data_IF_957731731170
#
_entry.id   IF_957731731170
#
_cell.length_a   1.000
_cell.length_b   1.000
_cell.length_c   1.000
_cell.angle_alpha   90.00
_cell.angle_beta   90.00
_cell.angle_gamma   90.00
#
_symmetry.space_group_name_H-M   'P 1'
#
loop_
_entity.id
_entity.type
_entity.pdbx_description
1 polymer ?
#
# COMPACT_ATOMS: atom_id res chain seq x y z
N UNK A 1 3.93 0.69 19.18
CA UNK A 1 4.40 0.09 18.30
C UNK A 1 3.44 -0.68 17.43
N UNK A 2 3.08 -0.62 16.34
CA UNK A 2 2.19 -1.48 15.90
C UNK A 2 2.28 -2.94 15.57
N UNK A 3 1.86 -3.91 15.89
CA UNK A 3 1.90 -5.05 15.82
C UNK A 3 1.15 -5.20 13.88
N UNK A 4 1.82 -5.18 12.99
CA UNK A 4 1.43 -5.23 11.72
C UNK A 4 0.75 -6.98 11.37
N UNK A 5 2.44 -7.51 12.04
CA UNK A 5 1.28 -9.28 11.77
C UNK A 5 -0.27 -9.32 12.58
N UNK A 6 -0.61 -8.92 13.24
CA UNK A 6 -1.52 -9.04 14.05
C UNK A 6 -2.81 -7.73 13.42
N UNK A 7 -2.16 -6.79 12.77
CA UNK A 7 -3.03 -5.76 12.39
C UNK A 7 -3.65 -6.14 11.54
N UNK A 8 -5.06 -5.49 10.85
CA UNK A 8 -5.90 -5.92 10.06
C UNK A 8 -6.84 -5.17 9.24
N UNK A 9 -7.54 -5.39 7.88
CA UNK A 9 -8.74 -4.25 7.76
C UNK A 9 -9.19 -5.51 7.20
N UNK A 10 -10.60 -5.51 7.35
CA UNK A 10 -11.73 -6.28 7.12
C UNK A 10 -12.80 -5.77 6.48
N UNK A 11 -13.31 -6.12 5.50
CA UNK A 11 -14.44 -5.02 4.84
C UNK A 11 -15.36 -6.55 4.55
N UNK A 12 -16.81 -6.07 4.21
CA UNK A 12 -17.79 -6.45 3.58
C UNK A 12 -18.05 -6.32 2.60
N UNK A 13 -18.71 -7.10 1.16
CA UNK A 13 -18.38 -6.84 -0.08
C UNK A 13 -20.33 -6.50 0.31
N UNK A 14 -20.36 -5.41 -1.02
CA UNK A 14 -21.93 -5.58 -0.99
C UNK A 14 -22.52 -6.87 -1.68
N UNK A 15 -23.56 -6.90 -2.12
CA UNK A 15 -24.32 -7.97 -2.42
C UNK A 15 -23.73 -8.22 -3.89
N UNK A 16 -23.30 -8.96 -4.50
CA UNK A 16 -22.74 -9.22 -6.03
C UNK A 16 -24.11 -8.48 -7.05
N UNK A 17 -24.10 -7.82 -8.03
CA UNK A 17 -24.74 -7.80 -8.92
C UNK A 17 -23.79 -7.92 -10.64
N UNK A 18 -24.45 -9.17 -10.99
CA UNK A 18 -24.02 -9.13 -12.72
C UNK A 18 -23.92 -8.30 -12.94
N UNK A 19 -23.09 -7.89 -13.25
CA UNK A 19 -21.86 -6.97 -14.14
C UNK A 19 -22.95 -6.84 -15.66
N UNK A 20 -23.42 -5.91 -16.23
CA UNK A 20 -23.84 -5.91 -17.81
C UNK A 20 -22.88 -6.23 -18.96
N UNK A 21 -22.05 -6.08 -18.34
CA UNK A 21 -21.05 -6.56 -19.73
C UNK A 21 -20.27 -7.61 -19.57
N UNK A 22 -19.51 -8.13 -18.65
CA UNK A 22 -18.14 -8.55 -18.29
C UNK A 22 -18.74 -9.76 -17.17
N UNK A 23 -18.31 -10.92 -17.76
CA UNK A 23 -18.52 -12.46 -17.24
C UNK A 23 -18.05 -11.96 -15.52
N UNK A 24 -16.48 -11.72 -15.38
CA UNK A 24 -15.85 -11.90 -13.99
C UNK A 24 -15.47 -10.90 -13.95
N UNK A 25 -16.28 -9.68 -14.10
CA UNK A 25 -16.12 -8.24 -13.11
C UNK A 25 -15.49 -8.25 -11.92
N UNK A 26 -14.10 -7.37 -11.66
CA UNK A 26 -13.87 -7.46 -10.35
C UNK A 26 -13.26 -8.70 -10.15
N UNK A 27 -13.04 -10.32 -11.21
CA UNK A 27 -12.74 -11.37 -9.97
C UNK A 27 -13.36 -12.12 -9.92
N UNK A 28 -14.95 -11.61 -9.55
CA UNK A 28 -15.72 -12.58 -8.60
C UNK A 28 -16.03 -13.80 -9.37
N UNK A 29 -15.55 -14.60 -8.54
CA UNK A 29 -16.64 -15.96 -9.42
C UNK A 29 -17.85 -16.25 -7.60
N UNK A 30 -18.98 -16.78 -8.22
CA UNK A 30 -20.37 -16.51 -7.48
C UNK A 30 -21.67 -16.15 -8.10
N UNK A 31 -22.71 -16.29 -7.36
CA UNK A 31 -24.35 -15.55 -7.82
C UNK A 31 -24.15 -14.58 -7.23
N UNK A 32 -25.24 -13.89 -8.23
CA UNK A 32 -25.81 -12.48 -7.72
C UNK A 32 -26.22 -12.53 -6.35
N UNK A 33 -26.07 -12.08 -5.84
CA UNK A 33 -26.08 -11.21 -3.90
C UNK A 33 -25.28 -12.00 -3.07
N UNK A 34 -24.47 -12.70 -3.95
CA UNK A 34 -23.06 -13.44 -2.89
C UNK A 34 -22.50 -12.24 -1.90
N UNK A 35 -22.19 -12.54 -0.94
CA UNK A 35 -21.73 -11.83 -0.31
C UNK A 35 -20.23 -12.37 0.39
N UNK A 36 -18.91 -11.35 0.23
CA UNK A 36 -17.87 -11.65 0.93
C UNK A 36 -17.14 -10.49 2.28
N UNK A 37 -16.31 -11.41 3.03
CA UNK A 37 -16.08 -10.93 3.99
C UNK A 37 -13.99 -11.18 3.38
N UNK A 38 -13.41 -10.05 3.65
CA UNK A 38 -12.36 -10.37 3.10
C UNK A 38 -11.57 -9.44 4.54
N UNK A 39 -10.41 -10.27 4.52
CA UNK A 39 -9.20 -9.36 5.25
C UNK A 39 -7.75 -9.68 5.17
N UNK A 40 -7.35 -8.34 5.12
CA UNK A 40 -5.67 -8.58 4.73
C UNK A 40 -5.18 -7.63 5.82
N UNK A 41 -3.97 -8.20 5.93
CA UNK A 41 -2.61 -7.52 7.56
C UNK A 41 -2.52 -5.88 6.40
N UNK A 42 -2.36 -4.95 7.30
CA UNK A 42 -1.41 -3.85 7.20
C UNK A 42 0.02 -4.03 7.37
N UNK A 43 0.09 -3.26 6.73
CA UNK A 43 1.99 -3.44 6.29
C UNK A 43 2.99 -1.99 6.93
N UNK A 44 1.77 -1.21 6.65
CA UNK A 44 2.19 0.30 7.53
C UNK A 44 1.48 1.64 8.10
N UNK A 45 1.26 2.32 8.53
CA UNK A 45 0.59 3.03 8.72
C UNK A 45 1.47 4.84 8.57
N UNK A 46 0.25 5.93 8.38
CA UNK A 46 0.99 6.47 8.02
C UNK A 46 -0.03 8.06 8.88
N UNK A 47 0.42 8.78 9.66
CA UNK A 47 0.04 9.94 10.07
C UNK A 47 0.56 11.25 9.59
N UNK A 48 -0.68 11.92 9.01
CA UNK A 48 -0.34 13.64 9.05
C UNK A 48 -1.21 14.41 10.06
N UNK A 49 0.04 15.22 10.57
CA UNK A 49 0.18 16.23 11.80
C UNK A 49 0.45 16.94 11.49
N UNK A 50 -0.83 18.38 11.87
CA UNK A 50 -0.14 20.00 12.39
C UNK A 50 1.13 20.05 12.53
N UNK A 51 1.51 21.04 12.64
CA UNK A 51 3.13 21.37 13.39
C UNK A 51 2.82 21.57 14.84
N UNK A 52 1.85 21.33 15.32
CA UNK A 52 1.71 21.71 16.87
C UNK A 52 1.57 20.01 17.41
N UNK A 53 1.06 19.24 16.94
CA UNK A 53 1.89 18.08 16.77
C UNK A 53 0.54 17.11 17.01
N UNK A 54 -0.94 17.85 16.51
CA UNK A 54 -2.22 16.88 16.20
C UNK A 54 -2.48 16.24 15.30
N UNK A 55 -2.95 15.22 15.43
CA UNK A 55 -3.16 14.10 14.19
C UNK A 55 -4.60 14.46 13.75
N UNK A 56 -4.05 14.93 12.16
CA UNK A 56 -5.55 15.33 11.03
C UNK A 56 -5.78 14.40 10.29
N UNK A 57 -4.98 13.23 9.68
CA UNK A 57 -5.08 11.96 9.16
C UNK A 57 -4.70 10.92 9.77
N UNK A 58 -5.21 9.54 9.05
CA UNK A 58 -3.87 8.10 9.38
C UNK A 58 -4.51 7.38 7.86
N UNK A 59 -3.24 7.12 7.59
CA UNK A 59 -3.46 6.69 6.63
C UNK A 59 -2.64 5.27 6.52
N UNK A 60 -3.33 4.09 5.95
CA UNK A 60 -2.67 2.95 6.20
C UNK A 60 -2.47 2.09 4.45
N UNK A 61 -1.39 0.80 4.37
CA UNK A 61 -1.39 0.18 2.85
C UNK A 61 -1.45 -1.35 3.85
N UNK A 62 -2.39 -1.90 2.80
CA UNK A 62 -2.72 -3.11 3.18
C UNK A 62 -1.61 -4.33 2.43
N UNK A 63 -1.81 -5.58 2.60
CA UNK A 63 -0.52 -6.13 2.22
C UNK A 63 -1.07 -6.84 0.79
N UNK A 64 -0.69 -7.06 -0.27
CA UNK A 64 -0.51 -7.60 -1.28
C UNK A 64 -1.40 -8.02 -1.60
N UNK A 65 -2.37 -8.77 -2.36
CA UNK A 65 -3.44 -9.62 -3.64
C UNK A 65 -2.41 -9.50 -4.66
N UNK A 66 -2.66 -10.74 -5.64
CA UNK A 66 -2.32 -11.07 -6.59
C UNK A 66 -3.86 -10.84 -7.35
N UNK A 67 -4.07 -10.24 -9.07
CA UNK A 67 -5.23 -10.11 -9.31
C UNK A 67 -5.79 -11.02 -10.00
N UNK A 68 -6.23 -12.09 -8.96
CA UNK A 68 -6.98 -13.29 -8.60
C UNK A 68 -9.11 -13.54 -8.70
N UNK A 69 -9.26 -14.67 -8.93
CA UNK A 69 -10.39 -14.91 -8.71
C UNK A 69 -11.43 -15.17 -8.21
N UNK A 70 -11.88 -14.46 -6.88
CA UNK A 70 -12.16 -15.04 -5.17
C UNK A 70 -12.97 -16.21 -5.34
N UNK A 71 -12.48 -17.26 -4.76
CA UNK A 71 -12.89 -18.71 -4.22
C UNK A 71 -13.32 -19.36 -4.95
N UNK A 72 -12.38 -19.72 -6.60
CA UNK A 72 -12.60 -20.11 -7.42
C UNK A 72 -12.43 -22.06 -6.82
N UNK A 73 -13.12 -22.54 -7.22
CA UNK A 73 -12.44 -24.64 -6.71
C UNK A 73 -10.85 -24.75 -7.77
N UNK A 74 -10.78 -23.95 -8.65
CA UNK A 74 -9.24 -24.20 -9.67
C UNK A 74 -8.88 -22.68 -10.47
N UNK A 75 -8.03 -22.51 -11.29
CA UNK A 75 -7.33 -21.16 -12.05
C UNK A 75 -7.81 -20.05 -11.25
N UNK A 76 -7.07 -19.62 -10.08
CA UNK A 76 -6.99 -18.82 -8.91
C UNK A 76 -6.64 -17.53 -10.43
N UNK A 77 -5.76 -17.61 -10.93
CA UNK A 77 -4.70 -16.24 -11.34
C UNK A 77 -5.41 -16.50 -13.30
N UNK A 78 -5.05 -15.04 -13.19
CA UNK A 78 -5.50 -14.60 -15.27
C UNK A 78 -3.95 -14.39 -15.06
N UNK A 79 -3.54 -14.50 -16.25
CA UNK A 79 -2.47 -13.98 -17.38
C UNK A 79 -2.66 -13.14 -18.12
N UNK A 80 -2.38 -11.77 -18.13
CA UNK A 80 -1.56 -11.27 -17.16
C UNK A 80 -2.09 -11.15 -15.79
N UNK A 81 -1.33 -11.09 -14.63
CA UNK A 81 -1.68 -10.65 -13.92
C UNK A 81 -0.84 -9.18 -12.90
N UNK A 82 -2.01 -8.66 -11.79
CA UNK A 82 -1.33 -7.41 -11.13
C UNK A 82 -1.19 -7.89 -10.10
N UNK A 83 -0.12 -6.83 -8.89
CA UNK A 83 -0.80 -7.08 -8.14
C UNK A 83 -1.63 -6.22 -7.46
N UNK A 84 -2.60 -6.32 -6.57
CA UNK A 84 -3.80 -5.49 -5.66
C UNK A 84 -3.32 -5.06 -4.42
N UNK A 85 -3.24 -3.94 -4.52
CA UNK A 85 -3.20 -3.37 -3.15
C UNK A 85 -4.28 -1.95 -3.03
N UNK A 86 -4.33 -1.89 -1.79
CA UNK A 86 -5.68 -0.31 -1.14
C UNK A 86 -4.64 -0.20 -0.20
N UNK A 87 -4.85 1.46 -0.18
CA UNK A 87 -4.71 2.30 0.45
C UNK A 87 -5.61 2.85 0.65
N UNK A 88 -5.81 3.26 2.34
CA UNK A 88 -6.99 3.53 3.51
C UNK A 88 -6.76 4.30 4.12
N UNK A 89 -7.59 4.86 4.62
CA UNK A 89 -7.96 6.21 5.86
C UNK A 89 -8.51 4.99 6.63
N UNK A 90 -9.40 6.22 8.13
CA UNK A 90 -10.02 5.16 8.55
C UNK A 90 -11.75 5.66 7.84
N UNK A 91 -11.77 6.35 7.38
CA UNK A 91 -13.50 6.92 6.82
C UNK A 91 -12.92 7.00 4.64
N UNK A 92 -11.63 6.77 4.04
CA UNK A 92 -11.75 6.45 3.00
C UNK A 92 -10.57 5.55 2.19
N UNK A 93 -11.08 4.82 1.49
CA UNK A 93 -10.04 3.91 -0.03
C UNK A 93 -9.48 5.03 -0.43
N UNK A 94 -8.30 4.98 -0.89
CA UNK A 94 -7.69 6.24 -1.67
C UNK A 94 -6.86 5.41 -2.55
N UNK A 95 -7.16 5.70 -4.11
CA UNK A 95 -6.31 5.91 -4.66
C UNK A 95 -5.03 5.58 -4.80
N UNK A 96 -3.60 4.43 -4.89
CA UNK A 96 -2.34 4.65 -4.82
C UNK A 96 -2.39 4.87 -6.40
N UNK A 97 -1.11 5.97 -6.68
CA UNK A 97 -0.35 6.79 -7.68
C UNK A 97 -0.18 5.88 -8.62
N UNK A 98 -0.25 6.36 -9.96
CA UNK A 98 0.43 5.05 -11.21
C UNK A 98 1.38 6.21 -12.16
N UNK A 99 1.73 7.21 -11.57
CA UNK A 99 2.30 8.48 -12.26
C UNK A 99 3.24 9.03 -11.30
N UNK A 100 4.34 9.35 -11.34
CA UNK A 100 5.38 9.78 -10.19
C UNK A 100 5.15 11.32 -9.98
N UNK A 101 5.70 11.52 -8.68
CA UNK A 101 4.76 12.82 -7.97
C UNK A 101 4.07 14.59 -8.41
N UNK A 102 5.02 14.37 -9.50
CA UNK A 102 5.04 15.65 -9.70
C UNK A 102 4.11 15.90 -10.84
N UNK A 103 3.54 14.84 -11.60
CA UNK A 103 2.48 14.24 -12.11
C UNK A 103 0.98 14.47 -11.94
N UNK A 104 0.18 15.34 -12.06
CA UNK A 104 -1.16 14.85 -11.95
C UNK A 104 -2.19 13.72 -12.90
N UNK A 105 -2.54 12.98 -11.84
CA UNK A 105 -3.37 12.06 -12.57
C UNK A 105 -5.19 12.08 -11.47
N UNK A 106 -6.03 11.63 -12.58
CA UNK A 106 -7.21 11.81 -11.44
C UNK A 106 -7.82 10.79 -10.86
N UNK A 107 -7.80 11.43 -9.40
CA UNK A 107 -7.66 11.14 -8.27
C UNK A 107 -8.66 11.31 -7.62
N UNK A 108 -9.51 10.47 -6.58
CA UNK A 108 -10.48 10.98 -5.99
C UNK A 108 -10.46 9.84 -4.84
N UNK A 109 -10.58 10.24 -3.57
CA UNK A 109 -10.87 9.06 -2.40
C UNK A 109 -12.37 9.00 -2.64
N UNK A 110 -12.62 7.29 -2.16
CA UNK A 110 -14.28 7.03 -2.02
C UNK A 110 -14.31 6.70 -0.33
N UNK A 111 -15.29 7.46 -0.38
CA UNK A 111 -16.01 6.62 1.30
C UNK A 111 -15.94 5.35 1.44
N UNK A 112 -15.76 4.94 2.74
CA UNK A 112 -15.43 3.50 3.06
C UNK A 112 -17.34 2.32 2.63
N UNK A 113 -17.91 3.75 3.04
CA UNK A 113 -19.42 3.18 3.32
C UNK A 113 -19.75 3.20 1.69
N UNK A 114 -19.21 3.75 0.84
CA UNK A 114 -19.90 3.49 -0.52
C UNK A 114 -18.88 2.76 -1.38
N UNK A 115 -17.90 1.93 -0.94
CA UNK A 115 -16.82 0.89 -1.42
C UNK A 115 -17.69 -0.44 -0.39
N UNK A 116 -17.98 -0.52 0.89
CA UNK A 116 -18.04 -1.78 1.12
C UNK A 116 -19.62 -1.51 1.95
N UNK A 117 -20.40 -2.81 1.96
CA UNK A 117 -21.47 -2.96 3.30
C UNK A 117 -20.50 -2.49 4.43
N UNK A 118 -19.70 -3.00 4.89
CA UNK A 118 -19.19 -2.77 6.48
C UNK A 118 -17.61 -3.23 6.23
N UNK A 119 -17.07 -2.74 7.58
CA UNK A 119 -15.72 -2.61 7.24
C UNK A 119 -15.08 -2.55 8.64
N UNK A 120 -13.68 -3.06 9.21
CA UNK A 120 -13.21 -2.86 10.74
C UNK A 120 -12.23 -2.83 10.09
N UNK A 121 -11.34 -1.95 10.86
CA UNK A 121 -9.68 -1.72 11.21
C UNK A 121 -8.99 -1.88 12.12
N UNK A 122 -8.86 -3.24 12.68
CA UNK A 122 -7.88 -3.67 13.67
C UNK A 122 -6.73 -3.53 13.88
N UNK A 123 -6.51 -2.49 14.59
CA UNK A 123 -4.75 -2.17 14.90
C UNK A 123 -4.56 -3.09 16.17
N UNK A 124 -3.48 -3.48 16.64
CA UNK A 124 -3.13 -4.42 17.65
C UNK A 124 -1.49 -3.54 17.89
N UNK A 125 -1.45 -3.20 19.48
CA UNK A 125 0.11 -2.77 19.50
C UNK A 125 0.96 -3.15 20.32
N UNK A 126 2.05 -3.29 20.70
CA UNK A 126 2.97 -3.41 21.37
C UNK A 126 2.84 -1.95 22.35
N UNK A 127 2.94 -2.42 23.79
CA UNK A 127 2.76 -1.37 24.48
C UNK A 127 4.48 -1.01 25.25
N UNK A 128 4.57 0.31 25.58
CA UNK A 128 6.11 0.70 25.94
C UNK A 128 7.16 -0.13 25.00
N UNK A 129 7.62 0.60 23.63
CA UNK A 129 8.45 -0.27 22.77
C UNK A 129 9.55 0.13 23.35
N UNK A 130 10.62 0.04 22.71
CA UNK A 130 12.09 0.38 23.68
C UNK A 130 12.63 0.89 21.85
N UNK A 131 12.46 2.52 21.95
CA UNK A 131 13.36 3.33 20.92
C UNK A 131 14.99 3.03 21.01
N UNK A 132 15.42 2.55 20.00
CA UNK A 132 16.66 1.72 19.44
C UNK A 132 17.35 3.32 18.61
N UNK A 133 18.01 4.33 19.19
CA UNK A 133 18.10 5.79 18.69
C UNK A 133 19.71 6.15 18.39
N UNK A 134 20.51 4.52 18.33
CA UNK A 134 21.75 4.44 18.02
C UNK A 134 22.06 2.96 17.46
N UNK A 135 23.37 3.17 16.58
CA UNK A 135 23.60 1.92 15.75
C UNK A 135 23.71 0.74 16.71
N UNK A 136 24.37 0.78 17.79
CA UNK A 136 24.89 -0.89 18.37
C UNK A 136 23.64 -1.19 18.77
N UNK A 137 22.80 -0.80 19.82
CA UNK A 137 21.84 -1.15 20.25
C UNK A 137 20.71 -1.50 19.19
N UNK A 138 20.55 -1.11 17.87
CA UNK A 138 20.16 -1.28 16.75
C UNK A 138 20.32 -2.97 16.44
N UNK A 139 21.97 -2.76 16.33
CA UNK A 139 22.81 -3.95 15.85
C UNK A 139 22.27 -5.35 16.94
N UNK A 140 22.24 -4.98 17.68
CA UNK A 140 22.36 -6.55 19.06
C UNK A 140 20.86 -6.87 19.15
N UNK A 141 19.92 -5.96 19.17
CA UNK A 141 18.37 -6.37 18.49
C UNK A 141 18.20 -7.03 17.46
N UNK A 142 18.82 -6.52 16.44
CA UNK A 142 18.68 -7.42 15.15
C UNK A 142 18.89 -8.71 15.08
N UNK A 143 20.60 -8.51 15.70
CA UNK A 143 21.25 -10.08 15.73
C UNK A 143 20.07 -11.20 16.72
N UNK A 144 19.94 -10.41 17.66
CA UNK A 144 18.71 -11.68 18.49
C UNK A 144 17.45 -11.25 17.96
N UNK A 145 17.11 -11.45 16.55
CA UNK A 145 15.81 -11.45 16.00
C UNK A 145 15.06 -10.86 16.62
N UNK A 146 14.82 -9.56 17.25
CA UNK A 146 14.10 -8.97 17.62
C UNK A 146 12.91 -8.38 16.64
N UNK A 147 11.58 -8.39 17.05
CA UNK A 147 10.54 -7.81 15.90
C UNK A 147 10.59 -5.97 16.50
N UNK A 148 10.68 -5.74 15.19
CA UNK A 148 11.16 -4.46 15.02
C UNK A 148 10.46 -3.38 14.07
N UNK A 149 10.21 -1.89 14.14
CA UNK A 149 9.60 -1.14 13.16
C UNK A 149 10.29 -0.22 13.38
N UNK A 150 10.39 1.05 12.21
CA UNK A 150 11.00 1.61 12.35
C UNK A 150 9.99 2.93 12.12
N UNK A 151 10.01 4.20 12.40
CA UNK A 151 9.00 5.39 12.94
C UNK A 151 9.80 6.30 11.93
N UNK A 152 9.49 6.66 11.21
CA UNK A 152 10.18 8.22 10.42
C UNK A 152 9.36 9.15 9.72
N UNK A 153 9.46 10.49 10.73
CA UNK A 153 8.99 12.08 10.36
C UNK A 153 9.84 12.53 9.47
N UNK A 154 8.63 13.50 8.67
CA UNK A 154 9.32 14.53 7.79
C UNK A 154 8.60 15.30 8.14
N UNK A 155 8.74 16.77 7.64
CA UNK A 155 8.26 18.23 7.58
C UNK A 155 8.20 18.66 6.14
N UNK A 156 6.60 18.40 5.48
CA UNK A 156 6.62 19.08 4.10
C UNK A 156 6.71 20.37 3.98
N UNK A 157 7.85 21.21 3.54
CA UNK A 157 7.75 22.92 3.43
C UNK A 157 6.35 23.45 3.04
N UNK A 158 5.86 22.95 1.57
CA UNK A 158 4.84 23.18 1.19
C UNK A 158 3.46 24.03 2.10
N UNK A 159 3.11 23.04 2.93
CA UNK A 159 2.27 22.83 3.67
C UNK A 159 2.25 23.16 5.46
N UNK A 160 3.51 23.17 4.96
CA UNK A 160 4.12 23.06 6.84
C UNK A 160 3.66 21.71 7.30
N UNK A 161 2.72 20.85 6.89
CA UNK A 161 2.34 18.94 8.19
C UNK A 161 3.69 18.83 8.18
N UNK A 162 3.14 17.81 9.05
CA UNK A 162 4.81 16.74 9.71
C UNK A 162 3.87 14.97 9.08
N UNK A 163 4.64 14.63 8.38
CA UNK A 163 4.42 13.20 8.13
C UNK A 163 5.12 12.48 8.80
N UNK A 164 4.55 11.52 9.43
CA UNK A 164 4.92 10.03 10.22
C UNK A 164 4.83 8.55 9.99
N UNK A 165 5.68 7.90 9.33
CA UNK A 165 5.31 6.82 8.70
C UNK A 165 5.82 5.35 9.74
N UNK A 166 5.39 4.59 9.76
CA UNK A 166 5.68 3.49 10.94
C UNK A 166 5.47 2.40 9.93
N UNK A 167 6.11 1.00 10.05
CA UNK A 167 6.55 0.34 9.45
C UNK A 167 7.04 -0.80 9.94
N UNK A 168 7.00 -2.55 10.00
CA UNK A 168 7.61 -3.11 10.33
C UNK A 168 9.59 -3.31 9.54
N UNK A 169 10.31 -3.28 10.22
CA UNK A 169 11.81 -3.27 8.90
C UNK A 169 12.06 -5.21 8.62
N UNK A 170 11.11 -5.56 7.79
CA UNK A 170 11.38 -6.70 7.11
C UNK A 170 12.64 -7.12 6.48
N UNK A 171 13.73 -5.60 7.00
CA UNK A 171 15.29 -6.30 5.96
C UNK A 171 16.23 -5.27 6.27
N UNK A 172 17.08 -5.12 6.78
CA UNK A 172 18.12 -4.79 7.54
C UNK A 172 19.21 -5.41 6.83
N UNK A 173 20.13 -4.35 6.68
CA UNK A 173 21.74 -4.73 6.51
C UNK A 173 22.61 -4.35 8.08
N UNK A 174 23.32 -5.08 8.45
CA UNK A 174 24.04 -4.58 10.17
C UNK A 174 25.72 -5.38 9.76
N UNK A 175 26.62 -4.11 9.61
CA UNK A 175 28.24 -4.85 9.97
C UNK A 175 28.25 -3.68 11.85
N UNK A 176 28.56 -5.60 12.29
CA UNK A 176 28.93 -4.96 13.92
C UNK A 176 30.39 -4.21 13.94
N UNK A 177 31.20 -4.59 13.15
CA UNK A 177 32.70 -3.71 13.17
C UNK A 177 32.49 -2.32 13.05
N UNK A 178 32.07 -1.69 12.02
CA UNK A 178 32.01 -0.52 11.79
C UNK A 178 30.76 0.15 13.03
N UNK A 179 29.85 -0.79 13.16
CA UNK A 179 28.58 -0.06 13.71
C UNK A 179 28.11 0.48 12.90
N UNK A 180 27.33 -0.14 11.83
CA UNK A 180 26.82 0.39 10.54
C UNK A 180 25.64 -0.44 10.74
N UNK A 181 24.44 0.42 10.09
CA UNK A 181 23.39 -0.47 9.44
C UNK A 181 22.75 0.37 8.23
N UNK A 182 21.84 -0.69 7.42
CA UNK A 182 20.98 0.10 6.35
C UNK A 182 19.58 -0.93 6.78
N UNK A 183 18.73 0.21 7.05
CA UNK A 183 17.20 -0.07 6.93
C UNK A 183 16.97 -0.06 5.36
N UNK A 184 16.35 -1.21 4.77
CA UNK A 184 15.54 -0.94 3.52
C UNK A 184 14.30 -1.94 3.32
N UNK A 185 13.52 -1.43 3.18
CA UNK A 185 11.82 -2.28 3.36
C UNK A 185 11.09 -1.51 2.65
N UNK A 186 9.74 -1.96 2.90
CA UNK A 186 8.39 -1.83 2.24
C UNK A 186 7.66 -2.97 1.58
N UNK A 187 6.80 -2.60 0.96
CA UNK A 187 6.02 -1.22 1.01
C UNK A 187 5.51 -0.74 1.84
N UNK A 188 6.09 0.87 1.59
CA UNK A 188 4.64 2.03 2.56
C UNK A 188 3.98 3.05 2.12
N UNK A 189 3.27 3.41 2.89
CA UNK A 189 1.77 4.51 2.45
C UNK A 189 2.90 5.89 2.43
N UNK A 190 2.95 6.82 1.22
CA UNK A 190 2.92 7.67 1.60
C UNK A 190 2.21 9.16 1.34
N UNK A 191 1.47 10.07 1.55
CA UNK A 191 0.59 10.99 1.31
C UNK A 191 1.11 11.65 0.06
N UNK A 192 0.29 12.18 -1.06
CA UNK A 192 -0.20 12.89 -2.00
C UNK A 192 -0.68 14.21 -1.01
N UNK A 193 0.32 14.90 -0.65
CA UNK A 193 -0.04 16.47 0.36
C UNK A 193 -0.29 17.35 -0.67
N UNK A 194 0.05 17.40 -1.87
CA UNK A 194 -0.56 18.37 -3.14
C UNK A 194 -2.24 17.88 -3.17
N UNK A 195 -2.78 16.90 -3.18
CA UNK A 195 -3.99 16.63 -2.94
C UNK A 195 -4.62 16.55 -1.61
N UNK A 196 -3.92 16.59 -1.15
CA UNK A 196 -4.80 17.52 0.40
C UNK A 196 -5.93 17.98 1.12
N UNK A 197 -7.20 17.95 1.38
CA UNK A 197 -7.74 18.95 1.25
C UNK A 197 -8.70 19.59 2.84
N UNK A 198 -7.95 19.53 3.79
CA UNK A 198 -8.03 19.61 4.70
C UNK A 198 -8.59 17.91 5.46
N UNK A 199 -8.61 16.74 5.31
CA UNK A 199 -9.93 15.60 5.27
C UNK A 199 -8.44 14.57 5.50
N UNK A 200 -8.41 14.48 4.33
CA UNK A 200 -7.84 13.33 3.47
C UNK A 200 -6.71 13.91 2.25
N UNK A 201 -6.18 13.09 1.90
CA UNK A 201 -5.25 13.05 0.51
C UNK A 201 -6.18 12.15 -0.50
N UNK A 202 -6.67 12.87 -1.62
CA UNK A 202 -6.96 11.98 -2.78
C UNK A 202 -6.15 10.91 -3.46
N UNK A 203 -4.94 10.88 -3.23
CA UNK A 203 -3.68 10.05 -3.63
C UNK A 203 -2.81 9.65 -3.31
N UNK A 204 -2.60 8.53 -2.60
CA UNK A 204 -0.84 8.40 -2.56
C UNK A 204 -0.22 7.71 -3.05
N UNK A 205 1.43 7.57 -2.70
CA UNK A 205 2.14 6.63 -2.99
C UNK A 205 2.68 5.62 -2.28
N UNK A 206 3.31 4.88 -3.26
CA UNK A 206 3.48 3.73 -2.36
C UNK A 206 5.45 3.43 -2.82
N UNK A 207 5.72 3.76 -1.52
CA UNK A 207 7.27 3.24 -1.87
C UNK A 207 7.74 2.46 -1.14
N UNK A 208 8.67 2.43 -1.27
CA UNK A 208 10.36 1.51 -0.11
C UNK A 208 11.16 2.77 0.27
N UNK A 209 11.96 2.87 1.81
CA UNK A 209 12.45 3.71 2.22
C UNK A 209 14.08 2.78 2.55
N UNK A 210 14.83 3.27 2.61
CA UNK A 210 16.32 3.35 2.79
C UNK A 210 16.72 4.33 3.87
N UNK A 211 17.21 3.59 4.67
CA UNK A 211 17.99 5.16 5.57
C UNK A 211 19.50 3.94 6.60
N UNK A 212 20.05 4.89 6.71
CA UNK A 212 21.88 4.40 7.68
C UNK A 212 21.91 5.55 8.75
N UNK A 213 21.18 6.15 8.99
CA UNK A 213 21.02 7.52 9.66
C UNK A 213 19.80 7.63 10.64
N UNK A 214 20.01 8.10 11.46
CA UNK A 214 18.48 8.93 12.38
C UNK A 214 18.09 10.38 12.07
N UNK A 215 18.62 11.18 11.01
CA UNK A 215 18.38 11.97 10.74
C UNK A 215 18.28 12.37 9.40
N UNK A 216 18.32 11.14 8.46
CA UNK A 216 18.05 11.48 6.99
C UNK A 216 17.56 10.24 6.28
N UNK A 217 16.65 10.27 5.07
CA UNK A 217 15.51 9.53 4.97
C UNK A 217 16.03 9.16 3.08
N UNK A 218 15.48 7.70 2.55
CA UNK A 218 14.98 8.09 1.07
C UNK A 218 13.77 7.33 1.00
N UNK A 219 12.96 7.69 0.38
CA UNK A 219 11.72 7.00 0.30
C UNK A 219 11.87 7.00 -1.61
N UNK A 220 12.14 5.61 -2.37
CA UNK A 220 11.52 5.30 -3.18
C UNK A 220 10.42 5.04 -4.27
N UNK A 221 9.98 5.64 -4.66
CA UNK A 221 8.34 5.77 -5.49
C UNK A 221 8.35 4.99 -6.46
N UNK A 222 7.57 4.09 -6.89
CA UNK A 222 6.85 3.68 -8.13
C UNK A 222 5.96 3.99 -8.84
N UNK A 223 5.97 3.82 -10.04
CA UNK A 223 4.89 4.23 -11.41
C UNK A 223 4.81 3.03 -12.37
N UNK A 224 3.92 3.40 -12.93
CA UNK A 224 3.38 2.53 -13.76
C UNK A 224 4.27 2.68 -15.35
N UNK A 225 5.15 1.77 -15.95
CA UNK A 225 5.80 2.23 -17.64
C UNK A 225 4.62 1.41 -18.46
N UNK A 226 4.62 2.37 -19.75
CA UNK A 226 4.09 2.08 -20.63
C UNK A 226 4.97 1.05 -21.36
N UNK A 227 4.73 -0.73 -21.72
CA UNK A 227 5.55 -1.54 -22.56
C UNK A 227 6.00 -0.87 -24.14
N UNK A 228 6.67 -1.18 -24.89
CA UNK A 228 6.79 -1.71 -25.99
C UNK A 228 5.58 -1.67 -26.89
N UNK A 229 5.43 -1.81 -28.14
CA UNK A 229 4.58 -2.54 -28.90
C UNK A 229 4.55 -3.79 -29.18
N UNK A 230 6.24 -4.27 -29.08
CA UNK A 230 6.54 -5.50 -29.58
C UNK A 230 5.63 -6.48 -28.23
N UNK A 231 5.93 -6.16 -26.77
CA UNK A 231 5.80 -6.41 -25.86
C UNK A 231 4.10 -6.57 -25.65
N UNK A 232 3.58 -5.89 -26.16
CA UNK A 232 1.90 -5.37 -25.30
C UNK A 232 1.33 -6.99 -26.36
N UNK A 233 1.99 -7.92 -27.10
CA UNK A 233 1.31 -8.84 -27.55
C UNK A 233 1.36 -10.13 -26.66
N UNK A 234 2.37 -10.09 -26.40
CA UNK A 234 3.11 -10.99 -24.86
C UNK A 234 1.77 -10.49 -23.35
N UNK A 235 2.26 -9.20 -23.36
CA UNK A 235 1.84 -9.02 -21.82
C UNK A 235 -0.04 -8.66 -22.22
N UNK A 236 -0.60 -8.91 -23.82
CA UNK A 236 -2.24 -8.81 -23.52
C UNK A 236 -2.24 -10.32 -23.83
N UNK A 237 -1.60 -11.17 -23.98
CA UNK A 237 -2.07 -12.67 -24.12
C UNK A 237 -2.77 -13.26 -23.24
N UNK A 238 -3.76 -13.71 -23.03
CA UNK A 238 -4.31 -14.25 -21.97
C UNK A 238 -3.97 -15.84 -21.72
N UNK A 239 -4.22 -16.41 -20.13
CA UNK A 239 -3.75 -17.50 -19.80
C UNK A 239 -4.50 -17.76 -19.06
N UNK A 240 -5.82 -19.08 -18.98
CA UNK A 240 -6.51 -18.76 -17.59
C UNK A 240 -8.01 -18.23 -18.73
N UNK A 241 -8.64 -18.04 -17.32
CA UNK A 241 -10.23 -17.35 -17.34
C UNK A 241 -9.43 -15.75 -17.77
N UNK A 242 -10.14 -15.28 -18.99
CA UNK A 242 -10.09 -13.58 -18.97
C UNK A 242 -10.99 -12.70 -18.28
N UNK A 243 -10.41 -11.92 -17.37
CA UNK A 243 -11.41 -11.27 -16.34
C UNK A 243 -12.57 -9.88 -17.00
N UNK A 244 -11.61 -9.91 -18.27
CA UNK A 244 -12.32 -8.85 -19.51
C UNK A 244 -13.41 -9.73 -20.35
N UNK A 245 -13.86 -10.94 -20.25
CA UNK A 245 -14.41 -11.71 -21.26
C UNK A 245 -15.74 -11.52 -21.02
N UNK A 246 -16.33 -10.77 -22.40
CA UNK A 246 -17.42 -10.39 -22.38
C UNK A 246 -18.97 -11.60 -21.94
N UNK A 247 -20.18 -11.11 -21.65
CA UNK A 247 -21.23 -11.72 -21.63
C UNK A 247 -21.64 -12.01 -22.90
N UNK A 248 -21.96 -11.20 -24.10
CA UNK A 248 -22.11 -10.94 -25.13
C UNK A 248 -21.17 -10.40 -25.98
N UNK A 249 -20.52 -11.18 -26.77
CA UNK A 249 -19.50 -10.53 -27.75
C UNK A 249 -19.85 -9.26 -28.84
N UNK A 250 -21.49 -9.22 -28.92
CA UNK A 250 -22.10 -8.23 -29.37
C UNK A 250 -21.98 -6.84 -28.86
N UNK A 251 -22.84 -7.03 -27.60
CA UNK A 251 -22.56 -5.94 -26.58
C UNK A 251 -21.34 -5.53 -25.83
N UNK A 252 -20.63 -4.83 -25.98
CA UNK A 252 -19.43 -4.05 -25.79
C UNK A 252 -19.86 -2.72 -25.04
N UNK A 253 -19.00 -2.55 -23.80
CA UNK A 253 -18.58 -1.61 -23.15
C UNK A 253 -17.98 -0.11 -23.71
N UNK A 254 -18.30 1.13 -23.62
CA UNK A 254 -17.44 2.07 -24.31
C UNK A 254 -15.51 1.68 -23.78
N UNK A 255 -14.70 1.74 -24.63
CA UNK A 255 -13.77 1.87 -24.59
C UNK A 255 -13.23 0.13 -24.22
N UNK A 256 -13.94 -0.33 -24.89
CA UNK A 256 -13.33 -2.18 -25.39
C UNK A 256 -12.07 -2.48 -26.09
N UNK A 257 -11.14 -3.28 -25.79
CA UNK A 257 -11.01 -3.62 -24.69
C UNK A 257 -10.33 -2.82 -23.46
N UNK A 258 -10.32 -2.93 -22.30
CA UNK A 258 -10.21 -1.90 -21.20
C UNK A 258 -8.61 -2.55 -20.90
N UNK A 259 -7.61 -1.53 -20.60
CA UNK A 259 -6.41 -1.14 -20.67
C UNK A 259 -5.96 -2.18 -19.50
N UNK A 260 -4.97 -3.39 -20.06
CA UNK A 260 -4.20 -4.68 -19.21
C UNK A 260 -3.39 -3.84 -17.82
N UNK A 261 -3.03 -4.25 -16.97
CA UNK A 261 -2.13 -4.10 -16.14
C UNK A 261 -0.30 -3.72 -16.36
N UNK A 262 -0.34 -2.65 -16.42
CA UNK A 262 1.23 -2.05 -16.91
C UNK A 262 2.31 -2.77 -15.86
N UNK A 263 3.63 -2.91 -16.92
CA UNK A 263 4.35 -3.40 -15.37
C UNK A 263 4.86 -1.58 -14.52
N UNK A 264 5.20 -1.86 -13.37
CA UNK A 264 5.93 -1.26 -12.60
C UNK A 264 7.57 -0.91 -11.99
N UNK A 265 7.60 -0.09 -12.28
CA UNK A 265 9.19 0.60 -11.49
C UNK A 265 9.51 1.30 -10.18
N UNK A 266 10.60 1.54 -10.17
CA UNK A 266 10.89 3.22 -9.11
C UNK A 266 11.37 3.53 -10.04
N UNK A 267 10.69 4.78 -10.01
CA UNK A 267 11.16 6.20 -11.02
C UNK A 267 11.66 7.82 -10.02
N UNK A 268 11.29 7.34 -8.90
CA UNK A 268 11.72 8.75 -8.10
C UNK A 268 12.46 8.23 -6.59
N UNK A 269 12.84 9.33 -6.40
CA UNK A 269 13.26 9.22 -4.93
C UNK A 269 13.08 10.30 -4.08
N UNK A 270 12.67 10.54 -3.08
CA UNK A 270 12.96 11.56 -1.93
C UNK A 270 13.48 11.39 -0.93
N UNK A 271 14.54 12.47 -0.75
CA UNK A 271 15.73 12.89 0.20
C UNK A 271 15.91 13.89 1.00
N UNK A 272 14.95 13.42 2.38
CA UNK A 272 14.82 14.39 2.81
C UNK A 272 15.07 14.48 4.29
N UNK A 273 15.53 15.64 5.35
CA UNK A 273 15.63 15.52 6.21
C UNK A 273 14.75 14.87 7.56
N UNK A 274 14.94 14.30 8.64
CA UNK A 274 13.77 13.31 9.03
C UNK A 274 14.49 13.31 10.65
N UNK A 275 13.30 12.57 11.49
CA UNK A 275 13.49 11.89 12.68
C UNK A 275 12.79 10.45 12.33
N UNK A 276 14.31 9.40 12.56
CA UNK A 276 13.91 8.39 12.50
C UNK A 276 14.12 7.59 13.85
N UNK A 277 13.23 6.90 14.46
CA UNK A 277 13.71 5.77 15.39
C UNK A 277 13.41 4.66 14.76
N UNK A 278 13.71 3.42 15.34
CA UNK A 278 13.73 1.94 15.08
C UNK A 278 13.02 1.67 16.44
N UNK A 279 12.39 1.18 16.72
CA UNK A 279 11.36 0.71 17.76
C UNK A 279 11.38 -1.26 18.13
N UNK A 280 11.80 -1.73 19.23
CA UNK A 280 11.90 -2.43 19.50
C UNK A 280 10.50 -3.07 20.11
N UNK A 281 10.13 -4.57 20.04
CA UNK A 281 8.95 -4.64 20.72
C UNK A 281 9.48 -5.31 22.37
N UNK A 282 8.65 -5.32 23.54
CA UNK A 282 9.34 -5.43 24.30
C UNK A 282 9.32 -6.86 24.36
N UNK A 283 10.09 -7.77 24.87
CA UNK A 283 10.25 -8.91 24.76
C UNK A 283 8.81 -9.52 25.27
N UNK A 284 8.39 -10.55 24.58
CA UNK A 284 6.93 -11.52 25.10
C UNK A 284 7.56 -12.24 25.87
#
# INVERSE_FOLDING_TARGET
>A
MIDFPRSFFTWKTFPRQADPYYKYAGGFIGKDGDVRRVRFNIESGCVISAENGAALAELFVGAPCRTEYTIPRQGFFQLPSSEFRMAFSRTHRIPIARRPSGESEPASAQELSEAFQDCDISLKEFPQPIELNASEPLIEATLANALLNARCAYRDEKTGLRVTVEYPVNLINVNREDAAFQVCTGPLVLPDLATWNGRTVHRVFLAHVAFTAFDYIEFILRREVAAASEELVWLHHVEGRDRNELRDPNNKPPGYPPPRPSPTVYSEVWALPSTNTVLRAPNL
#
